data_IF_181047246624
#
_entry.id   IF_181047246624
#
_cell.length_a   1.000
_cell.length_b   1.000
_cell.length_c   1.000
_cell.angle_alpha   90.00
_cell.angle_beta   90.00
_cell.angle_gamma   90.00
#
_symmetry.space_group_name_H-M   'P 1'
#
loop_
_entity.id
_entity.type
_entity.pdbx_description
1 polymer ?
#
# COMPACT_ATOMS: atom_id res chain seq x y z
N UNK A 1 49.20 3.35 15.38
CA UNK A 1 47.42 2.31 15.69
C UNK A 1 47.48 1.04 14.36
N UNK A 2 47.38 0.35 15.39
CA UNK A 2 47.19 -1.02 14.17
C UNK A 2 46.29 -0.70 13.03
N UNK A 3 46.17 -0.86 12.06
CA UNK A 3 45.42 -0.89 10.70
C UNK A 3 44.38 -1.75 11.58
N UNK A 4 44.05 -2.78 12.08
CA UNK A 4 42.84 -3.19 12.58
C UNK A 4 42.27 -2.85 14.03
N UNK A 5 42.80 -1.90 14.54
CA UNK A 5 41.88 -1.05 15.19
C UNK A 5 41.52 0.67 15.09
N UNK A 6 42.04 0.70 13.44
CA UNK A 6 41.63 2.27 13.00
C UNK A 6 40.50 1.24 12.16
N UNK A 7 40.33 0.06 11.40
CA UNK A 7 39.48 -1.14 11.05
C UNK A 7 38.22 -0.81 12.02
N UNK A 8 38.28 -1.48 13.04
CA UNK A 8 37.37 -1.93 14.07
C UNK A 8 36.78 -0.40 14.84
N UNK A 9 37.09 1.21 14.67
CA UNK A 9 36.18 2.01 15.18
C UNK A 9 35.54 2.84 13.60
N UNK A 10 36.59 3.02 12.52
CA UNK A 10 35.87 3.44 11.39
C UNK A 10 34.42 3.13 10.87
N UNK A 11 34.84 1.34 10.53
CA UNK A 11 33.76 0.77 10.08
C UNK A 11 32.54 0.90 11.19
N UNK A 12 32.15 0.60 12.23
CA UNK A 12 31.48 1.04 13.42
C UNK A 12 30.47 2.31 12.68
N UNK A 13 31.67 3.48 12.80
CA UNK A 13 31.28 5.12 13.13
C UNK A 13 30.79 5.30 11.54
N UNK A 14 31.08 4.98 10.23
CA UNK A 14 30.60 5.09 8.93
C UNK A 14 28.80 4.46 9.02
N UNK A 15 28.86 3.25 9.36
CA UNK A 15 27.56 2.46 9.55
C UNK A 15 26.60 2.90 10.70
N UNK A 16 26.88 3.59 11.78
CA UNK A 16 25.54 4.40 12.87
C UNK A 16 25.40 5.54 12.13
N UNK A 17 26.70 6.41 11.17
CA UNK A 17 26.07 7.52 10.74
C UNK A 17 25.22 7.40 9.72
N UNK A 18 25.63 6.36 8.82
CA UNK A 18 24.74 5.97 7.51
C UNK A 18 23.60 5.58 8.24
N UNK A 19 23.55 4.65 8.90
CA UNK A 19 21.84 4.24 9.37
C UNK A 19 21.18 5.68 10.81
N UNK A 20 21.81 6.13 11.24
CA UNK A 20 21.35 7.10 11.44
C UNK A 20 20.46 8.42 10.47
N UNK A 21 21.62 9.16 9.60
CA UNK A 21 20.84 9.35 8.43
C UNK A 21 19.77 8.49 7.78
N UNK A 22 19.71 7.54 7.36
CA UNK A 22 18.61 6.57 6.96
C UNK A 22 17.47 6.61 7.71
N UNK A 23 17.52 6.75 8.94
CA UNK A 23 16.67 6.29 10.07
C UNK A 23 16.02 7.64 10.60
N UNK A 24 16.63 9.00 10.34
CA UNK A 24 15.99 10.27 10.07
C UNK A 24 15.05 10.35 9.16
N UNK A 25 15.83 9.87 7.73
CA UNK A 25 14.81 9.84 6.53
C UNK A 25 13.91 9.00 6.64
N UNK A 26 13.73 7.97 7.04
CA UNK A 26 12.89 6.95 7.10
C UNK A 26 11.53 7.13 8.59
N UNK A 27 12.10 7.95 8.97
CA UNK A 27 10.85 8.58 10.59
C UNK A 27 9.90 9.82 9.85
N UNK A 28 10.71 10.85 9.30
CA UNK A 28 10.52 11.98 8.24
C UNK A 28 9.69 12.21 7.42
N UNK A 29 10.14 10.88 6.54
CA UNK A 29 9.95 11.22 5.07
C UNK A 29 9.30 9.75 4.63
N UNK A 30 9.39 8.75 5.22
CA UNK A 30 8.90 7.70 4.66
C UNK A 30 9.89 6.31 3.68
N UNK A 31 10.63 7.47 3.33
CA UNK A 31 11.47 6.95 2.20
C UNK A 31 13.14 7.83 2.54
N UNK A 32 13.90 6.81 1.97
CA UNK A 32 15.51 7.29 1.42
C UNK A 32 15.35 8.30 0.47
N UNK A 33 15.23 9.37 0.71
CA UNK A 33 15.40 10.17 -0.39
C UNK A 33 16.64 10.36 -1.46
N UNK A 34 17.58 10.23 -0.42
CA UNK A 34 19.12 10.31 -0.93
C UNK A 34 19.37 9.00 -0.97
N UNK A 35 19.55 8.09 -2.16
CA UNK A 35 19.53 6.94 -1.62
C UNK A 35 21.63 6.63 -1.93
N UNK A 36 22.64 8.08 -2.19
CA UNK A 36 23.66 7.80 -2.45
C UNK A 36 24.70 7.12 -0.77
N UNK A 37 23.53 7.29 0.10
CA UNK A 37 24.07 6.76 1.08
C UNK A 37 24.40 5.34 1.46
N UNK A 38 23.99 4.30 0.81
CA UNK A 38 24.28 3.31 0.30
C UNK A 38 25.31 3.00 -0.36
N UNK A 39 25.09 3.77 -1.71
CA UNK A 39 26.05 3.85 -2.54
C UNK A 39 27.78 3.83 -1.79
N UNK A 40 27.61 4.85 -0.99
CA UNK A 40 29.22 5.13 -0.09
C UNK A 40 29.03 3.93 0.69
N UNK A 41 28.40 3.46 1.90
CA UNK A 41 28.50 2.30 2.63
C UNK A 41 29.57 1.07 1.32
N UNK A 42 28.74 0.82 0.26
CA UNK A 42 29.42 -0.12 -0.26
C UNK A 42 30.44 0.72 -1.01
N UNK A 43 31.04 1.85 -1.12
CA UNK A 43 32.00 2.05 -1.42
C UNK A 43 33.70 1.60 -0.15
N UNK A 44 33.00 2.38 0.77
CA UNK A 44 33.53 2.47 1.88
C UNK A 44 34.13 0.69 2.60
N UNK A 45 33.05 0.15 2.30
CA UNK A 45 33.10 -1.43 2.31
C UNK A 45 34.31 -2.12 1.75
N UNK A 46 33.82 -2.09 0.40
CA UNK A 46 35.00 -2.02 -0.61
C UNK A 46 36.51 -2.17 0.10
N UNK A 47 36.58 -0.91 -0.17
CA UNK A 47 37.86 -0.18 0.17
C UNK A 47 38.23 -0.89 1.57
N UNK A 48 37.88 -0.16 2.49
CA UNK A 48 38.50 -1.14 3.74
C UNK A 48 38.16 -2.62 4.27
N UNK A 49 37.46 -3.60 3.57
CA UNK A 49 37.06 -4.58 3.48
C UNK A 49 38.74 -5.55 3.29
N UNK A 50 38.94 -4.49 1.68
CA UNK A 50 40.21 -5.21 1.00
C UNK A 50 41.70 -4.55 1.63
N UNK A 51 41.67 -3.25 2.12
CA UNK A 51 42.51 -3.15 3.42
C UNK A 51 43.14 -4.06 4.34
N UNK A 52 42.02 -4.36 5.01
CA UNK A 52 41.90 -5.59 6.35
C UNK A 52 42.52 -6.49 5.51
N UNK A 53 42.44 -7.24 4.15
CA UNK A 53 42.37 -8.39 4.16
C UNK A 53 44.42 -8.44 3.55
N UNK A 54 44.70 -6.94 2.70
CA UNK A 54 45.97 -6.22 2.89
C UNK A 54 46.85 -6.20 3.80
N UNK A 55 46.30 -6.26 4.77
CA UNK A 55 47.43 -5.10 5.96
C UNK A 55 46.99 -6.10 7.12
N UNK A 56 46.17 -6.67 7.56
CA UNK A 56 46.06 -7.77 8.93
C UNK A 56 45.44 -9.30 8.62
N UNK A 57 44.86 -9.62 7.33
CA UNK A 57 44.50 -10.87 7.32
C UNK A 57 45.63 -12.02 7.51
N UNK A 58 47.17 -11.41 6.94
CA UNK A 58 48.23 -12.52 6.76
C UNK A 58 48.11 -13.87 6.22
N UNK A 59 48.39 -14.92 7.03
CA UNK A 59 48.03 -16.05 6.32
C UNK A 59 46.78 -16.75 6.23
N UNK A 60 45.95 -15.82 7.18
CA UNK A 60 44.45 -16.29 6.74
C UNK A 60 43.76 -15.94 6.16
N UNK A 61 43.85 -14.91 5.56
CA UNK A 61 43.55 -14.40 4.39
C UNK A 61 41.95 -15.03 3.41
N UNK A 62 42.80 -16.15 3.31
CA UNK A 62 41.69 -17.16 2.13
C UNK A 62 40.23 -17.60 3.44
N UNK A 63 40.35 -17.38 5.14
CA UNK A 63 39.01 -17.65 6.02
C UNK A 63 39.00 -16.55 5.97
N UNK A 64 39.06 -15.68 6.00
CA UNK A 64 38.59 -14.20 6.45
C UNK A 64 37.63 -13.76 5.21
N UNK A 65 38.54 -13.97 3.91
CA UNK A 65 37.73 -13.74 2.94
C UNK A 65 36.66 -14.35 2.25
N UNK A 66 36.78 -16.07 2.77
CA UNK A 66 35.40 -16.98 2.57
C UNK A 66 34.14 -16.13 3.63
N UNK A 67 34.74 -15.92 4.61
CA UNK A 67 33.77 -15.57 6.20
C UNK A 67 33.18 -14.01 5.76
N UNK A 68 33.84 -13.16 5.05
CA UNK A 68 32.97 -11.88 4.07
C UNK A 68 32.19 -12.18 2.99
N UNK A 69 32.81 -13.03 2.33
CA UNK A 69 31.89 -13.24 0.76
C UNK A 69 30.98 -13.77 1.26
N UNK A 70 30.58 -14.91 2.42
CA UNK A 70 29.30 -15.67 2.73
C UNK A 70 28.77 -14.27 3.44
N UNK A 71 29.02 -13.82 4.09
CA UNK A 71 27.72 -12.85 5.06
C UNK A 71 27.55 -11.78 3.56
N UNK A 72 27.91 -11.25 2.72
CA UNK A 72 27.53 -10.71 1.99
C UNK A 72 26.19 -11.49 1.42
N UNK A 73 26.77 -12.86 0.79
CA UNK A 73 25.61 -13.25 0.05
C UNK A 73 24.53 -14.12 0.85
N UNK A 74 24.83 -14.31 2.40
CA UNK A 74 23.47 -14.43 3.18
C UNK A 74 22.64 -12.95 3.11
N UNK A 75 23.46 -11.95 3.18
CA UNK A 75 22.54 -10.65 3.24
C UNK A 75 21.91 -10.19 1.71
N UNK A 76 22.65 -10.72 1.15
CA UNK A 76 21.57 -10.16 -0.47
C UNK A 76 20.22 -11.19 -0.43
N UNK A 77 20.90 -12.62 -0.25
CA UNK A 77 19.45 -14.05 -0.36
C UNK A 77 18.57 -12.95 0.49
N UNK A 78 18.85 -12.92 1.97
CA UNK A 78 17.74 -12.46 2.96
C UNK A 78 16.92 -11.19 2.85
N UNK A 79 17.43 -10.35 2.29
CA UNK A 79 17.06 -8.89 1.46
C UNK A 79 16.42 -9.27 0.29
N UNK A 80 16.60 -10.03 -0.53
CA UNK A 80 15.98 -10.51 -2.06
C UNK A 80 14.55 -11.47 -1.58
N UNK A 81 14.74 -12.24 -0.41
CA UNK A 81 13.64 -13.21 -0.04
C UNK A 81 12.34 -12.42 0.87
N UNK A 82 13.25 -11.33 1.56
CA UNK A 82 12.13 -10.58 3.05
C UNK A 82 11.57 -9.70 2.20
N UNK A 83 12.13 -8.72 0.93
CA UNK A 83 11.46 -8.28 -0.55
C UNK A 83 10.50 -8.75 -1.29
N UNK A 84 10.75 -10.04 -1.68
CA UNK A 84 9.91 -10.46 -2.77
C UNK A 84 8.34 -11.28 -1.88
N UNK A 85 8.51 -11.72 -0.32
CA UNK A 85 7.96 -11.93 0.25
C UNK A 85 7.15 -10.61 0.88
N UNK A 86 7.30 -9.62 0.53
CA UNK A 86 6.61 -8.09 0.73
C UNK A 86 6.62 -8.15 2.42
N UNK A 87 7.80 -8.51 3.06
CA UNK A 87 7.72 -8.08 4.68
C UNK A 87 8.24 -6.70 5.12
N UNK A 88 8.92 -6.06 3.96
CA UNK A 88 9.81 -4.75 4.57
C UNK A 88 9.51 -4.02 2.34
N UNK A 89 9.93 -2.77 2.95
CA UNK A 89 10.25 -1.98 1.65
C UNK A 89 11.82 -2.42 1.27
N UNK A 90 12.18 -1.63 -0.39
CA UNK A 90 13.05 -1.62 -1.07
C UNK A 90 14.38 -0.72 -0.80
N UNK A 91 13.77 0.16 0.57
CA UNK A 91 15.00 0.83 1.17
C UNK A 91 15.76 -0.26 2.20
N UNK A 92 14.94 -0.73 3.04
CA UNK A 92 15.34 -1.88 3.91
C UNK A 92 15.86 -3.19 3.27
N UNK A 93 15.83 -3.40 2.06
CA UNK A 93 16.56 -4.39 1.48
C UNK A 93 17.81 -3.63 1.08
N UNK A 94 17.95 -2.23 0.39
CA UNK A 94 19.26 -1.11 0.03
C UNK A 94 20.40 -1.32 1.68
N UNK A 95 19.75 -1.27 2.65
CA UNK A 95 19.65 -0.84 3.77
C UNK A 95 21.04 -2.47 4.26
N UNK A 96 20.23 -3.33 4.29
CA UNK A 96 20.44 -4.31 4.78
C UNK A 96 22.08 -5.46 3.32
N UNK A 97 21.85 -5.36 1.91
CA UNK A 97 23.02 -5.50 1.01
C UNK A 97 24.29 -4.39 1.44
N UNK A 98 23.90 -3.11 1.48
CA UNK A 98 24.78 -2.14 1.89
C UNK A 98 25.82 -2.45 3.19
N UNK A 99 24.97 -2.78 4.03
CA UNK A 99 25.60 -3.32 6.10
C UNK A 99 26.57 -4.78 5.71
N UNK A 100 25.91 -5.52 4.52
CA UNK A 100 26.52 -6.72 4.33
C UNK A 100 27.85 -6.75 4.05
N UNK A 101 27.85 -5.66 3.19
CA UNK A 101 29.22 -5.34 2.35
C UNK A 101 29.92 -4.33 3.18
N UNK A 102 29.26 -3.41 3.87
CA UNK A 102 30.39 -2.55 4.94
C UNK A 102 30.64 -3.33 6.24
N UNK A 103 30.07 -4.33 6.75
CA UNK A 103 30.18 -4.91 7.80
C UNK A 103 29.71 -6.17 7.85
N UNK A 104 31.03 -6.67 6.83
CA UNK A 104 31.12 -8.36 6.95
C UNK A 104 31.58 -8.79 7.59
N UNK A 105 32.39 -8.46 8.51
CA UNK A 105 33.22 -8.95 9.71
C UNK A 105 32.64 -8.45 11.30
N UNK A 106 32.39 -9.16 12.47
CA UNK A 106 32.11 -8.09 14.01
C UNK A 106 33.24 -7.35 13.97
N UNK A 107 33.09 -6.08 14.64
CA UNK A 107 33.65 -4.67 14.74
C UNK A 107 34.65 -5.31 16.13
N UNK A 108 33.90 -5.80 16.74
CA UNK A 108 34.24 -6.24 18.56
C UNK A 108 34.17 -7.89 18.76
N UNK A 109 34.65 -8.45 19.20
CA UNK A 109 34.47 -9.62 20.14
C UNK A 109 33.34 -9.89 20.72
N UNK A 110 32.68 -11.17 20.20
CA UNK A 110 31.55 -11.51 20.84
C UNK A 110 31.58 -11.34 22.52
N UNK A 111 30.85 -10.34 23.05
CA UNK A 111 31.27 -10.41 24.93
C UNK A 111 30.41 -11.76 25.29
N UNK A 112 29.28 -12.07 24.49
CA UNK A 112 28.30 -12.90 25.07
C UNK A 112 29.07 -14.67 24.85
N UNK A 113 30.00 -14.68 24.33
CA UNK A 113 30.72 -16.16 24.16
C UNK A 113 30.05 -16.55 22.67
N UNK A 114 30.69 -17.86 21.60
CA UNK A 114 30.69 -18.12 20.88
C UNK A 114 30.35 -19.60 20.56
N UNK A 115 29.84 -20.32 21.92
CA UNK A 115 29.59 -21.49 22.31
C UNK A 115 27.89 -21.50 22.14
N UNK A 116 27.75 -22.51 20.68
CA UNK A 116 26.79 -23.24 20.44
C UNK A 116 26.02 -22.99 19.29
N UNK A 117 26.56 -24.40 18.37
CA UNK A 117 25.52 -25.13 17.46
C UNK A 117 26.56 -25.83 16.65
N UNK A 118 26.59 -27.48 17.10
CA UNK A 118 27.85 -28.44 16.53
C UNK A 118 27.30 -28.57 15.00
N UNK A 119 26.35 -27.88 14.19
CA UNK A 119 25.85 -28.14 12.93
C UNK A 119 26.33 -27.09 11.86
N UNK A 120 26.93 -27.27 11.47
CA UNK A 120 28.38 -26.69 10.30
C UNK A 120 27.73 -25.19 9.31
N UNK A 121 26.63 -25.80 9.17
CA UNK A 121 25.36 -24.92 7.83
C UNK A 121 25.05 -23.38 9.06
N UNK A 122 24.24 -24.14 10.02
CA UNK A 122 23.66 -23.11 10.67
C UNK A 122 24.65 -22.36 11.49
N UNK A 123 25.90 -22.65 12.07
CA UNK A 123 26.78 -22.29 12.63
C UNK A 123 27.47 -20.67 11.66
N UNK A 124 27.35 -20.72 10.24
CA UNK A 124 27.58 -20.00 9.67
C UNK A 124 26.74 -18.68 9.32
N UNK A 125 25.30 -18.87 9.11
CA UNK A 125 24.40 -17.65 9.25
C UNK A 125 24.30 -17.51 10.38
N UNK A 126 24.24 -18.25 12.10
CA UNK A 126 24.21 -17.81 12.90
C UNK A 126 25.11 -16.78 13.16
N UNK A 127 26.25 -17.07 13.02
CA UNK A 127 27.44 -16.28 13.24
C UNK A 127 27.69 -14.72 12.48
N UNK A 128 27.07 -15.02 11.35
CA UNK A 128 26.84 -13.84 10.38
C UNK A 128 26.61 -12.55 11.08
N UNK A 129 27.44 -11.29 10.67
CA UNK A 129 27.35 -9.99 11.60
C UNK A 129 25.60 -9.40 10.75
N UNK A 130 25.30 -9.68 9.39
CA UNK A 130 23.62 -9.15 9.56
C UNK A 130 22.89 -9.91 9.96
N UNK A 131 23.08 -11.05 9.89
CA UNK A 131 21.81 -11.67 10.58
C UNK A 131 21.73 -11.63 12.21
N UNK A 132 22.72 -11.48 12.48
CA UNK A 132 22.62 -10.81 14.28
C UNK A 132 22.21 -9.43 14.64
N UNK A 133 22.89 -8.48 13.39
CA UNK A 133 21.72 -7.28 13.47
C UNK A 133 19.99 -7.54 12.89
N UNK A 134 20.03 -8.41 12.41
CA UNK A 134 18.57 -8.20 11.52
C UNK A 134 17.85 -8.87 12.91
N UNK A 135 18.25 -9.70 13.39
CA UNK A 135 17.29 -10.81 14.22
C UNK A 135 17.54 -9.64 15.70
N UNK A 136 18.36 -8.62 16.43
CA UNK A 136 18.27 -7.40 17.42
C UNK A 136 17.65 -6.42 16.81
N UNK A 137 17.47 -6.21 15.33
CA UNK A 137 16.56 -5.51 14.98
C UNK A 137 14.95 -5.49 15.09
N UNK A 138 15.21 -6.99 15.19
CA UNK A 138 13.22 -8.08 14.71
C UNK A 138 12.79 -8.27 16.41
N UNK A 139 13.64 -8.30 17.09
CA UNK A 139 13.70 -8.29 18.68
C UNK A 139 13.02 -6.89 19.19
N UNK A 140 13.50 -6.23 18.86
CA UNK A 140 13.19 -4.67 19.29
C UNK A 140 11.66 -3.83 18.63
N UNK A 141 11.34 -4.40 17.33
CA UNK A 141 10.35 -4.19 16.46
C UNK A 141 9.09 -4.92 17.46
N UNK A 142 9.25 -5.92 18.14
CA UNK A 142 8.38 -6.31 18.79
C UNK A 142 7.53 -5.58 19.91
N UNK A 143 8.41 -4.33 20.30
CA UNK A 143 7.95 -3.57 21.01
C UNK A 143 7.38 -2.54 20.49
N UNK A 144 6.91 -2.28 19.05
CA UNK A 144 6.98 -1.19 18.50
C UNK A 144 5.38 -1.61 18.49
N UNK A 145 4.67 -2.24 18.76
CA UNK A 145 3.34 -2.39 19.28
C UNK A 145 2.72 -1.46 20.30
N UNK A 146 3.23 -2.12 21.29
CA UNK A 146 3.94 -1.02 23.02
C UNK A 146 3.51 0.88 22.97
N UNK A 147 4.74 1.24 22.00
CA UNK A 147 4.84 2.40 21.56
C UNK A 147 3.08 3.06 20.71
N UNK A 148 2.67 2.43 20.25
CA UNK A 148 1.66 2.61 19.94
C UNK A 148 0.29 2.80 20.69
N UNK A 149 0.44 1.57 21.83
CA UNK A 149 -0.50 1.81 22.76
C UNK A 149 -0.36 2.90 23.50
N UNK A 150 1.13 2.96 24.46
CA UNK A 150 1.36 4.30 24.60
C UNK A 150 0.84 5.90 24.16
N UNK A 151 1.22 5.93 22.85
CA UNK A 151 0.79 6.68 22.24
C UNK A 151 -0.65 7.51 21.87
N UNK A 152 -1.69 6.11 21.66
CA UNK A 152 -2.91 5.94 21.75
C UNK A 152 -4.08 6.12 23.23
N UNK A 153 -2.89 5.78 24.60
CA UNK A 153 -3.51 5.98 25.62
C UNK A 153 -3.00 7.52 25.98
N UNK A 154 -2.16 7.98 25.53
CA UNK A 154 -2.27 9.58 25.28
C UNK A 154 -3.09 10.46 24.88
N UNK A 155 -3.72 10.17 23.70
CA UNK A 155 -4.39 10.54 22.77
C UNK A 155 -6.01 10.27 23.15
N UNK A 156 -5.89 9.22 24.36
CA UNK A 156 -7.29 9.08 24.71
C UNK A 156 -7.98 9.68 25.90
N UNK A 157 -7.17 10.74 25.69
CA UNK A 157 -7.00 11.84 27.71
C UNK A 157 -7.83 12.67 26.82
N UNK A 158 -7.55 13.21 25.44
CA UNK A 158 -7.79 14.34 24.99
C UNK A 158 -9.83 14.54 23.55
N UNK A 159 -9.33 12.83 23.56
CA UNK A 159 -10.70 12.97 22.29
C UNK A 159 -11.15 11.55 22.52
N UNK A 160 -12.21 11.23 22.11
CA UNK A 160 -12.96 9.84 22.28
C UNK A 160 -12.77 9.35 20.86
N UNK A 161 -11.46 8.32 21.24
CA UNK A 161 -10.76 7.26 20.07
C UNK A 161 -11.54 6.67 19.06
N UNK A 162 -13.11 5.96 19.64
CA UNK A 162 -13.98 5.18 18.88
C UNK A 162 -15.70 5.84 18.48
N UNK A 163 -15.41 6.91 18.75
CA UNK A 163 -17.00 7.47 18.67
C UNK A 163 -17.52 7.29 17.52
N UNK A 164 -17.51 7.15 16.43
CA UNK A 164 -17.75 7.17 14.94
C UNK A 164 -17.46 6.16 14.40
N UNK A 165 -17.18 4.89 14.80
CA UNK A 165 -16.91 3.80 14.93
C UNK A 165 -17.35 3.16 15.31
N UNK A 166 -18.17 2.06 14.41
CA UNK A 166 -18.95 0.66 14.61
C UNK A 166 -18.15 -0.69 14.60
N UNK A 167 -17.86 -1.00 15.20
CA UNK A 167 -16.88 -2.07 15.22
C UNK A 167 -16.93 -3.07 16.12
N UNK A 168 -16.48 -4.58 16.61
CA UNK A 168 -16.43 -5.78 17.23
C UNK A 168 -15.42 -5.19 18.73
N UNK A 169 -15.44 -5.29 19.70
CA UNK A 169 -14.82 -5.16 20.86
C UNK A 169 -12.88 -5.64 20.40
N UNK A 170 -13.07 -6.69 19.93
CA UNK A 170 -11.96 -7.43 19.37
C UNK A 170 -10.82 -6.63 18.08
N UNK A 171 -12.02 -5.84 16.82
CA UNK A 171 -11.53 -5.21 16.34
C UNK A 171 -10.59 -3.81 16.59
N UNK A 172 -11.54 -3.03 17.74
CA UNK A 172 -11.07 -1.84 18.42
C UNK A 172 -9.69 -2.54 19.26
N UNK A 173 -9.45 -3.29 19.92
CA UNK A 173 -8.70 -3.78 20.44
C UNK A 173 -7.38 -3.96 19.44
N UNK A 174 -7.42 -4.52 18.37
CA UNK A 174 -6.46 -4.88 17.96
C UNK A 174 -6.10 -3.62 17.00
N UNK A 175 -7.11 -2.94 16.32
CA UNK A 175 -6.92 -1.40 15.87
C UNK A 175 -6.32 -0.65 16.69
N UNK A 176 -6.53 -0.73 18.08
CA UNK A 176 -5.48 0.48 19.39
C UNK A 176 -4.23 -0.64 19.63
N UNK A 177 -3.45 -1.05 19.38
CA UNK A 177 -2.51 -2.63 19.70
C UNK A 177 -1.75 -1.76 18.36
N UNK A 178 -2.18 -2.22 17.17
CA UNK A 178 -1.91 -1.63 15.77
C UNK A 178 -1.73 -0.64 14.94
N UNK A 179 -3.00 0.25 15.53
CA UNK A 179 -2.89 1.48 14.63
C UNK A 179 -2.94 2.52 15.60
N UNK A 180 -2.66 4.19 14.79
CA UNK A 180 -3.10 4.96 15.12
C UNK A 180 -3.68 6.16 14.75
N UNK A 181 -4.80 7.04 15.80
CA UNK A 181 -5.96 8.47 14.70
C UNK A 181 -4.62 9.21 14.28
N UNK A 182 -5.27 9.58 13.04
CA UNK A 182 -4.85 11.27 12.92
C UNK A 182 -5.49 11.58 12.34
N UNK A 183 -5.31 12.87 12.13
CA UNK A 183 -5.93 14.15 11.61
C UNK A 183 -6.01 14.23 9.69
N UNK A 184 -7.27 14.14 9.36
CA UNK A 184 -7.68 13.86 7.55
C UNK A 184 -6.75 15.03 7.07
N UNK A 185 -7.05 16.27 7.73
CA UNK A 185 -6.29 17.18 7.06
C UNK A 185 -4.73 17.29 7.34
N UNK A 186 -4.50 16.84 7.96
CA UNK A 186 -2.66 16.39 7.81
C UNK A 186 -2.29 15.31 6.75
N UNK A 187 -3.10 14.62 6.44
CA UNK A 187 -2.88 13.67 4.97
C UNK A 187 -2.58 14.26 3.82
N UNK A 188 -0.94 13.67 3.51
CA UNK A 188 -0.75 14.35 2.21
C UNK A 188 -0.58 13.08 1.13
N UNK A 189 -2.20 13.43 0.10
CA UNK A 189 -2.38 12.89 -1.17
C UNK A 189 -1.52 12.05 -1.64
N UNK A 190 -0.07 12.67 -1.91
CA UNK A 190 0.87 11.96 -2.68
C UNK A 190 2.04 11.16 -2.22
N UNK A 191 1.71 10.90 -0.58
CA UNK A 191 2.69 10.45 0.66
C UNK A 191 1.58 9.32 1.34
N UNK A 192 0.91 8.79 1.10
CA UNK A 192 0.07 7.63 1.75
C UNK A 192 0.88 6.27 1.87
N UNK A 193 2.05 6.47 2.65
CA UNK A 193 2.79 5.44 3.62
C UNK A 193 2.65 4.45 5.34
N UNK A 194 1.23 4.01 4.97
CA UNK A 194 -0.05 3.80 5.66
C UNK A 194 -1.00 3.48 5.34
N UNK A 195 -1.45 2.31 5.63
CA UNK A 195 -2.93 1.88 5.72
C UNK A 195 -4.01 2.62 6.32
N UNK A 196 -5.14 2.62 6.12
CA UNK A 196 -6.38 2.66 6.76
C UNK A 196 -6.83 1.87 7.46
N UNK A 197 -7.45 1.92 8.31
CA UNK A 197 -7.81 0.79 9.04
C UNK A 197 -9.35 1.16 9.62
N UNK A 198 -9.93 2.15 8.73
CA UNK A 198 -11.08 2.56 8.54
C UNK A 198 -11.99 2.14 7.21
N UNK A 199 -12.95 1.79 7.00
CA UNK A 199 -13.90 1.92 5.56
C UNK A 199 -14.93 2.16 5.90
N UNK A 200 -15.48 3.40 4.93
CA UNK A 200 -16.96 3.45 5.18
C UNK A 200 -17.94 1.83 4.40
N UNK A 201 -18.69 1.53 5.10
CA UNK A 201 -19.75 0.87 4.72
C UNK A 201 -20.03 1.11 2.77
N UNK A 202 -20.01 0.23 2.06
CA UNK A 202 -20.52 0.41 0.70
C UNK A 202 -22.13 0.21 1.32
N UNK A 203 -23.16 1.16 0.19
CA UNK A 203 -24.21 1.46 -0.08
C UNK A 203 -24.51 0.83 -1.30
N UNK A 204 -25.38 -0.36 -1.20
CA UNK A 204 -26.11 -0.97 -1.96
C UNK A 204 -27.27 -0.60 -2.04
N UNK A 205 -28.06 -0.20 -3.57
CA UNK A 205 -29.20 0.47 -3.51
C UNK A 205 -29.41 -0.14 -5.37
N UNK A 206 -31.01 -0.52 -5.10
CA UNK A 206 -31.92 -1.22 -5.95
C UNK A 206 -32.77 -0.41 -6.28
N UNK A 207 -32.96 -0.13 -7.57
CA UNK A 207 -34.10 0.19 -8.00
C UNK A 207 -34.56 1.35 -9.10
N UNK A 208 -35.63 1.85 -9.14
CA UNK A 208 -35.42 2.98 -10.50
C UNK A 208 -35.07 4.03 -9.80
N UNK A 209 -34.31 4.70 -10.29
CA UNK A 209 -33.69 5.93 -10.00
C UNK A 209 -34.28 7.19 -10.80
N UNK A 210 -34.75 8.24 -10.54
CA UNK A 210 -34.77 9.71 -11.32
C UNK A 210 -34.66 10.32 -11.02
N UNK A 211 -34.26 11.75 -11.13
CA UNK A 211 -33.71 13.15 -10.79
C UNK A 211 -32.80 13.95 -11.27
N UNK A 212 -32.31 15.25 -11.00
CA UNK A 212 -31.24 15.91 -10.90
C UNK A 212 -30.33 15.64 -9.76
N UNK A 213 -29.24 14.92 -9.59
CA UNK A 213 -28.14 14.94 -8.88
C UNK A 213 -26.98 15.97 -8.99
N UNK A 214 -27.23 16.46 -7.78
CA UNK A 214 -25.77 17.54 -8.06
C UNK A 214 -24.71 17.43 -6.77
N UNK A 215 -23.41 16.69 -7.00
CA UNK A 215 -23.00 16.13 -6.07
C UNK A 215 -21.80 15.33 -6.27
N UNK A 216 -21.16 14.64 -5.25
CA UNK A 216 -19.76 13.94 -4.90
C UNK A 216 -20.69 12.35 -5.02
N UNK A 217 -20.37 11.51 -6.51
CA UNK A 217 -19.95 9.87 -6.18
C UNK A 217 -18.93 9.06 -6.40
N UNK A 218 -18.91 8.05 -5.35
CA UNK A 218 -18.05 7.20 -5.69
C UNK A 218 -18.67 5.82 -5.76
N UNK A 219 -18.78 4.92 -6.56
CA UNK A 219 -18.95 3.58 -6.89
C UNK A 219 -18.69 3.16 -8.17
N UNK A 220 -19.84 2.03 -8.15
CA UNK A 220 -20.02 1.39 -9.21
C UNK A 220 -21.56 1.25 -9.53
N UNK A 221 -21.79 1.81 -10.39
CA UNK A 221 -23.43 1.58 -11.10
C UNK A 221 -23.03 0.21 -11.94
N UNK A 222 -24.30 -0.42 -12.02
CA UNK A 222 -24.50 -1.94 -13.38
C UNK A 222 -25.76 -1.82 -13.45
N UNK A 223 -26.09 -1.53 -14.83
CA UNK A 223 -27.42 -1.63 -15.42
C UNK A 223 -27.78 -0.62 -16.56
N UNK A 224 -29.03 -0.35 -16.39
CA UNK A 224 -29.44 0.75 -17.81
C UNK A 224 -29.86 2.41 -17.58
N UNK A 225 -28.90 2.83 -17.89
CA UNK A 225 -29.03 4.47 -17.82
C UNK A 225 -29.63 5.25 -18.86
N UNK A 226 -30.35 6.17 -18.60
CA UNK A 226 -30.96 7.29 -19.78
C UNK A 226 -30.66 8.36 -19.08
N UNK A 227 -29.83 9.59 -19.61
CA UNK A 227 -29.57 10.31 -19.20
C UNK A 227 -28.06 11.73 -19.74
N UNK A 228 -28.06 12.57 -18.96
CA UNK A 228 -26.80 13.45 -18.86
C UNK A 228 -25.98 13.66 -17.80
N UNK A 229 -24.53 13.37 -18.08
CA UNK A 229 -23.74 13.38 -16.99
C UNK A 229 -23.20 14.66 -17.57
N UNK A 230 -22.65 15.46 -16.33
CA UNK A 230 -22.08 16.70 -16.82
C UNK A 230 -21.39 16.95 -15.22
N UNK A 231 -19.83 16.59 -15.87
CA UNK A 231 -19.08 17.10 -14.33
C UNK A 231 -17.63 16.55 -14.98
N UNK A 232 -16.82 16.20 -13.66
CA UNK A 232 -15.67 15.83 -14.01
C UNK A 232 -16.17 13.89 -13.56
N UNK A 233 -16.07 13.07 -14.64
CA UNK A 233 -15.18 12.05 -14.38
C UNK A 233 -14.40 11.13 -14.47
N UNK A 234 -14.01 10.44 -13.35
CA UNK A 234 -12.56 9.60 -13.72
C UNK A 234 -12.84 7.95 -13.30
N UNK A 235 -13.20 7.09 -14.15
CA UNK A 235 -13.13 5.90 -13.87
C UNK A 235 -13.23 4.75 -15.17
N UNK A 236 -13.95 3.56 -15.04
CA UNK A 236 -13.95 2.99 -16.04
C UNK A 236 -15.24 2.52 -16.52
N UNK A 237 -15.99 2.51 -17.57
CA UNK A 237 -16.91 2.23 -18.35
C UNK A 237 -16.63 0.98 -18.93
N UNK A 238 -17.50 -0.08 -18.95
CA UNK A 238 -17.80 -1.49 -19.26
C UNK A 238 -19.21 -1.42 -19.88
N UNK A 239 -19.43 -1.29 -21.23
CA UNK A 239 -20.46 -1.57 -21.19
C UNK A 239 -21.45 -1.75 -22.94
N UNK A 240 -22.30 -1.65 -23.38
CA UNK A 240 -22.99 -0.17 -24.40
C UNK A 240 -23.60 0.79 -24.78
N UNK A 241 -23.37 1.47 -25.28
CA UNK A 241 -23.99 2.32 -25.91
C UNK A 241 -25.37 2.39 -26.64
N UNK A 242 -26.20 2.55 -26.34
CA UNK A 242 -27.70 2.51 -27.45
C UNK A 242 -28.18 4.18 -27.45
N UNK A 243 -27.83 4.58 -28.80
CA UNK A 243 -28.08 5.63 -29.36
C UNK A 243 -29.47 6.03 -29.74
N UNK A 244 -30.30 5.20 -29.70
CA UNK A 244 -31.51 6.15 -30.42
C UNK A 244 -32.92 4.71 -29.63
N UNK A 245 -32.62 4.19 -28.43
CA UNK A 245 -34.38 3.40 -28.12
C UNK A 245 -34.86 4.51 -26.64
N UNK A 246 -35.40 5.84 -27.18
CA UNK A 246 -36.38 6.50 -26.40
C UNK A 246 -37.45 5.59 -26.33
N UNK A 247 -37.58 4.96 -25.32
CA UNK A 247 -38.83 4.09 -25.00
C UNK A 247 -38.38 2.86 -23.85
N UNK A 248 -37.72 2.11 -24.11
CA UNK A 248 -36.95 1.04 -23.18
C UNK A 248 -37.12 1.10 -22.10
N UNK A 249 -36.94 2.40 -20.73
CA UNK A 249 -37.10 2.93 -19.67
C UNK A 249 -38.34 2.75 -18.98
N UNK A 250 -39.53 2.57 -20.01
CA UNK A 250 -40.79 2.02 -19.27
C UNK A 250 -41.49 0.84 -19.87
N UNK A 251 -40.60 0.27 -21.03
CA UNK A 251 -41.56 -0.74 -21.28
C UNK A 251 -40.63 -1.82 -20.96
N UNK A 252 -39.76 -2.22 -20.62
CA UNK A 252 -39.09 -3.53 -19.60
C UNK A 252 -39.61 -3.87 -18.44
N UNK A 253 -40.00 -4.78 -17.64
CA UNK A 253 -39.91 -4.97 -16.16
C UNK A 253 -38.73 -4.97 -15.74
N UNK A 254 -39.07 -4.32 -14.22
CA UNK A 254 -38.09 -4.07 -13.75
C UNK A 254 -37.38 -5.11 -13.15
N UNK A 255 -38.02 -6.48 -12.98
CA UNK A 255 -37.66 -8.02 -12.62
C UNK A 255 -36.66 -8.44 -13.81
N UNK A 256 -37.20 -8.47 -14.98
CA UNK A 256 -35.84 -8.60 -15.71
C UNK A 256 -34.65 -8.04 -15.92
N UNK A 257 -34.64 -6.93 -15.94
CA UNK A 257 -33.40 -5.74 -15.99
C UNK A 257 -32.80 -6.46 -14.49
N UNK A 258 -33.05 -6.12 -13.34
CA UNK A 258 -32.72 -6.68 -12.33
C UNK A 258 -31.92 -8.38 -12.58
N UNK A 259 -32.40 -9.37 -13.15
CA UNK A 259 -31.94 -10.54 -13.01
C UNK A 259 -30.85 -10.59 -14.14
N UNK A 260 -30.62 -9.52 -14.69
CA UNK A 260 -29.96 -9.40 -16.05
C UNK A 260 -28.91 -8.18 -15.48
N UNK A 261 -29.05 -7.57 -14.96
CA UNK A 261 -28.14 -6.88 -13.74
C UNK A 261 -27.23 -7.64 -13.21
N UNK A 262 -28.27 -8.74 -12.33
CA UNK A 262 -27.86 -9.56 -11.31
C UNK A 262 -26.39 -10.76 -11.82
N UNK A 263 -26.54 -11.11 -13.00
CA UNK A 263 -25.96 -11.96 -13.98
C UNK A 263 -24.49 -10.78 -15.06
N UNK A 264 -24.65 -9.53 -14.80
CA UNK A 264 -23.85 -8.79 -15.59
C UNK A 264 -22.92 -8.28 -14.32
N UNK A 265 -23.14 -8.04 -12.70
CA UNK A 265 -22.69 -7.86 -11.59
C UNK A 265 -22.08 -9.45 -11.29
N UNK A 266 -22.79 -10.36 -11.30
CA UNK A 266 -21.90 -11.84 -11.29
C UNK A 266 -20.78 -12.11 -12.00
N UNK A 267 -20.89 -11.81 -13.11
CA UNK A 267 -19.57 -11.95 -14.41
C UNK A 267 -18.41 -10.40 -14.17
N UNK A 268 -19.05 -9.56 -13.91
CA UNK A 268 -18.06 -8.67 -13.24
C UNK A 268 -16.91 -8.99 -12.18
N UNK A 269 -18.07 -8.80 -11.13
CA UNK A 269 -17.43 -9.65 -9.51
C UNK A 269 -16.57 -10.77 -9.98
N UNK A 270 -17.08 -11.49 -10.45
CA UNK A 270 -16.18 -13.01 -10.74
C UNK A 270 -15.22 -12.69 -12.18
N UNK A 271 -15.20 -12.21 -12.97
CA UNK A 271 -13.84 -11.84 -13.65
C UNK A 271 -12.97 -10.85 -12.69
N UNK A 272 -13.19 -10.03 -11.75
CA UNK A 272 -12.63 -9.77 -10.89
C UNK A 272 -11.98 -10.31 -9.83
N UNK A 273 -12.78 -11.04 -9.44
CA UNK A 273 -11.80 -12.40 -8.61
C UNK A 273 -10.52 -13.44 -9.59
N UNK A 274 -10.87 -13.37 -10.66
CA UNK A 274 -9.74 -13.92 -11.17
C UNK A 274 -8.42 -13.15 -12.24
N UNK A 275 -8.72 -11.39 -11.66
CA UNK A 275 -7.53 -10.67 -12.66
C UNK A 275 -6.32 -10.88 -11.25
N UNK A 276 -5.86 -12.90 -11.49
CA UNK A 276 -4.63 -12.49 -11.69
C UNK A 276 -4.15 -12.71 -13.03
N UNK A 277 -3.82 -11.96 -13.84
CA UNK A 277 -3.03 -11.54 -15.01
C UNK A 277 -3.94 -11.05 -15.91
N UNK A 278 -3.87 -9.71 -16.15
CA UNK A 278 -3.99 -9.48 -17.70
C UNK A 278 -2.60 -9.51 -18.52
N UNK A 279 -2.97 -10.13 -19.38
CA UNK A 279 -2.40 -10.49 -20.77
C UNK A 279 -1.39 -9.17 -20.80
N UNK A 280 0.00 -8.94 -21.08
CA UNK A 280 0.88 -8.20 -21.48
C UNK A 280 1.15 -7.83 -22.56
N UNK A 281 -0.22 -8.25 -23.64
CA UNK A 281 0.29 -8.12 -24.96
C UNK A 281 -0.97 -7.00 -25.50
N UNK A 282 -2.18 -6.42 -24.65
CA UNK A 282 -2.82 -5.65 -24.67
C UNK A 282 -2.19 -3.64 -24.05
N UNK A 283 -0.92 -3.86 -23.17
CA UNK A 283 -0.56 -2.64 -23.50
C UNK A 283 0.73 -2.24 -23.69
N UNK A 284 0.29 -2.19 -24.95
CA UNK A 284 1.68 -1.57 -26.19
C UNK A 284 0.57 -0.70 -27.02
N UNK A 285 0.02 0.67 -26.13
CA UNK A 285 -0.05 1.65 -27.33
C UNK A 285 0.54 2.71 -26.24
N UNK A 286 1.96 3.12 -26.42
CA UNK A 286 2.53 4.45 -25.88
C UNK A 286 1.50 5.74 -25.92
N UNK A 287 1.80 5.79 -24.40
CA UNK A 287 1.19 7.97 -24.60
C UNK A 287 2.45 8.37 -25.46
N UNK A 288 1.49 8.69 -26.30
CA UNK A 288 2.20 10.41 -27.12
C UNK A 288 0.86 11.15 -27.85
N UNK A 289 0.83 11.99 -26.85
CA UNK A 289 0.49 13.21 -27.32
C UNK A 289 -1.07 13.96 -26.76
N UNK A 290 -1.80 14.83 -26.45
CA UNK A 290 -2.94 15.19 -26.43
C UNK A 290 -3.86 15.31 -27.45
N UNK A 291 -4.87 16.08 -27.65
CA UNK A 291 -6.05 15.71 -27.53
C UNK A 291 -6.42 14.50 -28.46
N UNK A 292 -7.88 14.04 -27.98
CA UNK A 292 -9.04 13.06 -28.16
C UNK A 292 -9.08 13.34 -29.56
N UNK A 293 -9.45 12.07 -31.03
CA UNK A 293 -9.70 12.19 -31.65
C UNK A 293 -11.01 12.60 -31.38
N UNK A 294 -11.81 13.36 -32.58
CA UNK A 294 -13.31 13.44 -32.13
C UNK A 294 -13.72 12.21 -32.56
N UNK A 295 -14.81 11.75 -31.67
CA UNK A 295 -15.50 10.43 -32.14
C UNK A 295 -15.91 10.27 -33.47
N UNK A 296 -15.08 9.03 -34.43
CA UNK A 296 -14.76 8.48 -35.35
C UNK A 296 -16.65 8.18 -35.40
N UNK A 297 -17.04 9.03 -36.16
CA UNK A 297 -18.53 8.64 -37.02
C UNK A 297 -17.85 7.07 -37.52
N UNK A 298 -17.91 6.35 -37.19
CA UNK A 298 -17.83 5.07 -38.50
C UNK A 298 -19.05 5.23 -39.30
N UNK A 299 -19.14 6.05 -40.53
CA UNK A 299 -19.85 6.43 -41.65
C UNK A 299 -19.94 4.86 -42.22
N UNK A 300 -20.64 3.84 -41.68
CA UNK A 300 -21.03 2.35 -42.12
C UNK A 300 -22.23 1.54 -41.86
N UNK A 301 -23.61 1.97 -41.67
CA UNK A 301 -24.30 1.27 -41.63
C UNK A 301 -24.49 0.11 -40.35
N UNK A 302 -25.89 0.51 -39.93
CA UNK A 302 -26.20 -0.08 -38.36
C UNK A 302 -25.92 0.34 -37.26
N UNK A 303 -25.70 1.37 -36.60
CA UNK A 303 -25.42 2.32 -35.37
C UNK A 303 -26.49 2.26 -34.47
N UNK A 304 -26.96 0.89 -33.76
CA UNK A 304 -27.73 0.80 -32.44
C UNK A 304 -27.04 0.38 -31.33
N UNK A 305 -26.07 -0.01 -31.47
CA UNK A 305 -25.10 -0.56 -30.43
C UNK A 305 -23.16 -0.20 -30.48
N UNK A 306 -22.93 0.68 -29.91
CA UNK A 306 -21.40 0.62 -29.37
C UNK A 306 -20.84 0.25 -28.23
N UNK A 307 -19.94 -0.85 -28.12
CA UNK A 307 -19.11 -1.07 -27.26
C UNK A 307 -18.31 -0.43 -26.55
N UNK A 308 -18.07 0.34 -25.57
CA UNK A 308 -17.14 1.00 -24.67
C UNK A 308 -16.94 0.24 -23.85
N UNK A 309 -15.22 0.43 -23.78
CA UNK A 309 -14.28 -0.19 -22.68
C UNK A 309 -13.33 0.30 -22.74
N UNK A 310 -12.90 0.81 -21.27
CA UNK A 310 -11.48 1.25 -20.74
C UNK A 310 -11.55 2.58 -19.41
N UNK A 311 -10.32 2.99 -19.51
CA UNK A 311 -10.62 4.06 -18.35
C UNK A 311 -10.17 5.35 -19.25
N UNK A 312 -11.54 6.03 -18.46
CA UNK A 312 -12.23 7.38 -19.15
C UNK A 312 -11.77 8.82 -18.05
N UNK A 313 -11.07 9.69 -18.85
CA UNK A 313 -10.88 11.18 -17.87
C UNK A 313 -12.22 11.86 -18.68
N UNK A 314 -13.37 11.89 -18.10
CA UNK A 314 -14.15 12.74 -18.86
C UNK A 314 -14.10 14.47 -18.38
N UNK A 315 -14.72 15.37 -18.94
CA UNK A 315 -14.51 16.82 -18.83
C UNK A 315 -16.04 16.86 -19.61
N UNK A 316 -17.00 16.87 -19.74
CA UNK A 316 -18.24 17.60 -20.83
C UNK A 316 -19.87 16.50 -20.28
N UNK A 317 -20.29 17.15 -21.40
CA UNK A 317 -21.83 16.28 -21.27
C UNK A 317 -21.79 14.97 -22.24
N UNK A 318 -21.94 13.91 -21.09
CA UNK A 318 -22.29 13.25 -21.89
C UNK A 318 -23.97 12.58 -22.01
N UNK A 319 -24.50 12.34 -23.45
CA UNK A 319 -25.68 11.82 -22.99
C UNK A 319 -26.33 10.44 -24.29
N UNK A 320 -27.20 9.95 -23.43
CA UNK A 320 -27.67 8.61 -24.14
C UNK A 320 -28.00 7.33 -22.80
N UNK A 321 -28.25 6.39 -23.75
CA UNK A 321 -28.67 4.99 -22.69
C UNK A 321 -28.03 4.34 -22.90
N UNK A 322 -27.00 3.90 -21.43
CA UNK A 322 -26.00 2.78 -21.41
C UNK A 322 -26.59 1.40 -20.57
N UNK A 323 -26.35 0.64 -21.05
CA UNK A 323 -26.06 -0.70 -20.44
C UNK A 323 -24.84 -1.16 -20.23
N UNK A 324 -24.43 -1.23 -18.84
CA UNK A 324 -23.26 -2.07 -18.46
C UNK A 324 -22.85 -1.79 -17.70
N UNK A 325 -22.00 -1.20 -16.55
CA UNK A 325 -20.93 -1.03 -15.25
C UNK A 325 -19.80 0.15 -15.70
N UNK A 326 -20.76 0.99 -14.86
CA UNK A 326 -19.78 2.49 -14.92
C UNK A 326 -18.98 2.23 -13.35
N UNK A 327 -17.42 2.31 -13.13
CA UNK A 327 -16.97 2.70 -12.14
C UNK A 327 -16.37 3.33 -11.53
N UNK A 328 -16.41 4.02 -10.85
CA UNK A 328 -15.36 5.28 -10.43
C UNK A 328 -16.51 6.48 -9.74
N UNK A 329 -14.93 7.45 -9.68
CA UNK A 329 -15.27 8.96 -8.77
C UNK A 329 -16.17 9.82 -9.63
N UNK A 330 -17.02 10.78 -9.57
CA UNK A 330 -17.55 11.57 -10.50
C UNK A 330 -18.35 12.33 -9.41
N UNK A 331 -17.82 13.78 -10.08
CA UNK A 331 -18.17 15.46 -9.20
C UNK A 331 -18.44 16.35 -10.62
N UNK A 332 -20.01 16.38 -10.17
CA UNK A 332 -20.88 17.82 -11.10
C UNK A 332 -22.43 16.93 -10.58
N UNK A 333 -23.38 17.51 -12.14
CA UNK A 333 -24.85 16.97 -11.83
C UNK A 333 -24.77 15.83 -12.97
N UNK A 334 -25.10 14.90 -12.21
CA UNK A 334 -25.80 14.18 -12.90
C UNK A 334 -27.78 14.03 -13.15
N UNK A 335 -28.25 14.25 -14.64
CA UNK A 335 -29.35 14.44 -14.64
C UNK A 335 -29.91 12.96 -15.49
N UNK A 336 -31.02 12.16 -14.74
CA UNK A 336 -31.42 10.92 -15.96
C UNK A 336 -32.52 10.17 -15.10
N UNK A 337 -32.63 8.96 -15.70
CA UNK A 337 -33.50 7.91 -15.28
C UNK A 337 -32.17 6.79 -14.89
N UNK A 338 -32.09 5.90 -14.11
CA UNK A 338 -30.76 4.53 -13.76
C UNK A 338 -32.24 3.51 -13.71
N UNK A 339 -31.73 2.59 -13.81
CA UNK A 339 -32.55 1.28 -13.56
C UNK A 339 -31.67 0.18 -13.33
N UNK A 340 -30.93 0.06 -12.25
CA UNK A 340 -30.20 -1.24 -11.91
C UNK A 340 -29.83 -1.24 -10.45
N UNK A 341 -28.32 -1.59 -10.56
CA UNK A 341 -27.85 -1.70 -8.66
C UNK A 341 -26.43 -0.49 -8.77
N UNK A 342 -26.98 0.21 -7.48
CA UNK A 342 -26.13 1.37 -7.40
C UNK A 342 -25.07 0.97 -6.16
N UNK A 343 -24.10 0.63 -6.07
CA UNK A 343 -22.88 0.43 -5.06
C UNK A 343 -22.20 1.39 -4.88
N UNK A 344 -21.81 2.19 -3.38
CA UNK A 344 -21.08 3.04 -3.07
C UNK A 344 -21.45 3.80 -2.16
N UNK A 345 -20.68 5.10 -2.34
CA UNK A 345 -21.13 6.46 -1.57
C UNK A 345 -21.48 7.83 -2.58
N UNK A 346 -22.47 8.22 -2.05
CA UNK A 346 -23.30 9.18 -2.64
C UNK A 346 -23.59 10.13 -1.87
N UNK A 347 -22.77 11.92 -2.13
CA UNK A 347 -23.12 12.63 -1.41
C UNK A 347 -23.30 14.10 -2.22
N UNK A 348 -24.97 14.28 -2.01
CA UNK A 348 -25.25 15.27 -2.53
C UNK A 348 -26.92 15.62 -2.95
N UNK A 349 -27.00 16.61 -3.28
CA UNK A 349 -28.63 17.41 -3.28
C UNK A 349 -29.14 16.68 -4.62
N UNK A 350 -30.41 16.03 -4.10
CA UNK A 350 -31.32 15.79 -4.87
C UNK A 350 -32.26 16.97 -5.62
N UNK A 351 -32.49 17.67 -6.17
CA UNK A 351 -33.44 18.97 -6.56
C UNK A 351 -35.25 18.51 -6.82
N UNK A 352 -35.51 17.10 -7.47
CA UNK A 352 -36.54 16.91 -7.94
C UNK A 352 -36.68 15.27 -7.45
N UNK A 353 -35.53 14.80 -7.25
CA UNK A 353 -35.41 13.16 -7.08
C UNK A 353 -35.53 12.62 -6.02
N UNK A 354 -37.26 11.28 -5.55
CA UNK A 354 -36.78 10.26 -4.59
C UNK A 354 -35.45 10.03 -4.89
N UNK A 355 -34.50 9.49 -4.46
CA UNK A 355 -33.66 8.46 -4.38
C UNK A 355 -34.22 6.66 -3.81
N UNK A 356 -35.88 6.08 -4.41
CA UNK A 356 -36.63 4.99 -3.72
C UNK A 356 -35.78 3.84 -4.35
N UNK A 357 -34.42 3.92 -3.75
CA UNK A 357 -33.94 2.33 -3.13
C UNK A 357 -34.74 2.13 -1.94
N UNK A 358 -34.53 0.72 -1.92
CA UNK A 358 -34.50 0.15 -0.08
C UNK A 358 -33.48 1.19 0.33
N UNK A 359 -33.51 2.09 0.78
CA UNK A 359 -32.83 2.52 1.87
C UNK A 359 -32.84 1.19 3.37
N UNK A 360 -32.08 0.04 3.52
CA UNK A 360 -31.74 -0.32 4.19
C UNK A 360 -30.61 1.00 5.17
N UNK A 361 -31.19 1.74 6.19
CA UNK A 361 -31.51 2.36 6.83
C UNK A 361 -30.22 2.60 7.76
N UNK A 362 -29.41 2.57 6.78
CA UNK A 362 -27.63 2.51 6.92
C UNK A 362 -27.25 3.91 6.62
N UNK A 363 -26.95 4.59 8.72
CA UNK A 363 -26.36 5.85 8.44
C UNK A 363 -25.25 5.70 7.91
N UNK A 364 -24.01 6.82 7.81
CA UNK A 364 -22.83 6.35 7.62
C UNK A 364 -21.86 6.15 8.40
N UNK A 365 -21.59 4.87 8.10
CA UNK A 365 -21.01 4.40 9.61
C UNK A 365 -19.73 3.15 8.99
N UNK A 366 -18.20 4.02 9.64
CA UNK A 366 -17.33 3.33 9.18
C UNK A 366 -17.16 2.41 10.39
N UNK A 367 -16.64 1.68 9.70
CA UNK A 367 -16.27 0.14 10.25
C UNK A 367 -14.77 0.35 9.86
N UNK A 368 -14.33 -0.68 11.57
CA UNK A 368 -12.97 -1.26 11.16
C UNK A 368 -12.31 -2.36 10.29
N UNK A 369 -11.54 -2.05 9.44
CA UNK A 369 -11.23 -3.17 8.16
C UNK A 369 -9.71 -3.06 8.29
N UNK A 370 -9.26 -4.10 9.15
CA UNK A 370 -7.93 -4.63 9.11
C UNK A 370 -7.33 -5.59 8.05
N UNK A 371 -6.63 -5.31 7.03
CA UNK A 371 -6.28 -6.05 5.88
C UNK A 371 -4.90 -6.51 6.22
N UNK A 372 -4.49 -7.67 6.38
CA UNK A 372 -3.47 -8.56 6.11
C UNK A 372 -3.00 -9.37 4.97
N UNK A 373 -2.36 -8.82 4.42
CA UNK A 373 -2.41 -9.39 3.12
C UNK A 373 -1.21 -8.21 1.94
N UNK A 374 -0.27 -9.16 0.96
CA UNK A 374 0.30 -8.32 -0.30
C UNK A 374 -0.93 -8.13 -1.31
N UNK A 375 -1.19 -6.77 -1.29
CA UNK A 375 -2.09 -6.20 -2.43
C UNK A 375 -0.97 -5.70 -3.78
N UNK A 376 -1.51 -5.71 -5.18
CA UNK A 376 -0.52 -5.37 -5.93
C UNK A 376 -0.95 -3.68 -5.50
N UNK A 377 0.57 -2.96 -5.94
CA UNK A 377 1.16 -1.56 -5.47
C UNK A 377 -0.34 -0.81 -6.53
N UNK A 378 -0.45 -1.25 -7.36
CA UNK A 378 -1.54 -0.25 -7.91
C UNK A 378 -2.78 -0.18 -7.19
N UNK A 379 -3.26 -1.35 -7.00
CA UNK A 379 -4.94 -1.64 -6.12
C UNK A 379 -4.64 -0.93 -4.94
N UNK A 380 -3.52 -0.53 -4.09
CA UNK A 380 -3.56 -0.54 -2.69
C UNK A 380 -3.39 1.26 -3.24
N UNK A 381 -3.04 1.19 -4.08
CA UNK A 381 -3.11 3.22 -4.43
C UNK A 381 -4.57 3.56 -4.69
N UNK A 382 -4.98 3.14 -5.80
CA UNK A 382 -6.36 2.68 -5.41
C UNK A 382 -7.37 3.48 -4.72
N UNK A 383 -7.00 2.24 -3.59
CA UNK A 383 -8.02 2.05 -2.68
C UNK A 383 -7.57 3.41 -1.39
N UNK A 384 -6.76 3.67 -1.29
CA UNK A 384 -5.74 4.81 -0.03
C UNK A 384 -6.60 5.71 -1.03
N UNK A 385 -6.63 5.93 -2.00
CA UNK A 385 -7.10 7.14 -2.90
C UNK A 385 -8.50 7.32 -2.83
N UNK A 386 -9.29 6.34 -2.70
CA UNK A 386 -10.60 6.40 -3.03
C UNK A 386 -11.08 6.20 -1.35
N UNK A 387 -10.24 5.87 -0.35
CA UNK A 387 -10.40 6.10 1.10
C UNK A 387 -10.17 7.84 1.43
N UNK A 388 -9.01 8.17 0.83
CA UNK A 388 -9.30 9.60 1.26
C UNK A 388 -10.49 10.20 0.46
N UNK A 389 -10.57 10.33 -0.25
CA UNK A 389 -11.54 11.02 -1.03
C UNK A 389 -12.85 10.95 -0.20
N UNK A 390 -13.25 9.66 -0.02
CA UNK A 390 -14.31 9.49 1.23
C UNK A 390 -14.47 10.09 2.40
N UNK A 391 -13.37 9.95 2.95
CA UNK A 391 -12.72 10.86 4.10
C UNK A 391 -13.41 12.34 4.26
N UNK A 392 -12.53 13.03 3.19
CA UNK A 392 -13.10 14.04 3.18
C UNK A 392 -14.28 14.70 2.70
N UNK A 393 -14.69 13.72 1.80
CA UNK A 393 -16.18 14.07 1.06
C UNK A 393 -17.00 14.02 2.67
N UNK A 394 -16.76 13.31 3.38
CA UNK A 394 -17.77 13.27 4.81
C UNK A 394 -17.65 13.91 5.95
N UNK A 395 -16.51 14.55 5.36
CA UNK A 395 -15.63 15.85 6.36
C UNK A 395 -15.19 15.48 8.00
N UNK A 396 -14.76 13.85 7.83
CA UNK A 396 -14.00 13.12 8.78
C UNK A 396 -12.63 14.11 9.36
N UNK A 397 -12.92 14.32 10.52
CA UNK A 397 -11.80 15.09 11.45
C UNK A 397 -10.51 13.92 11.75
N UNK A 398 -10.98 12.65 11.59
CA UNK A 398 -9.62 12.07 12.04
C UNK A 398 -10.00 10.23 11.87
N UNK A 399 -8.56 9.46 11.32
CA UNK A 399 -9.07 8.81 11.08
C UNK A 399 -8.21 7.79 11.63
N UNK A 400 -8.39 6.16 11.59
CA UNK A 400 -7.20 5.17 12.31
C UNK A 400 -6.45 4.79 11.29
N UNK A 401 -5.32 4.64 11.11
CA UNK A 401 -4.48 4.27 9.96
C UNK A 401 -3.55 3.20 11.10
N UNK A 402 -2.97 2.35 10.16
CA UNK A 402 -1.27 1.39 10.39
C UNK A 402 -0.13 1.99 9.98
N UNK A 403 0.45 2.83 10.65
CA UNK A 403 2.02 3.16 10.01
C UNK A 403 2.12 2.27 9.95
N UNK A 404 3.28 2.79 8.71
CA UNK A 404 4.22 2.05 8.51
C UNK A 404 5.61 2.10 9.22
N UNK A 405 6.04 0.61 9.28
CA UNK A 405 7.14 0.21 10.43
C UNK A 405 8.43 0.94 9.98
N UNK A 406 8.91 2.00 10.41
CA UNK A 406 10.50 2.52 10.61
C UNK A 406 11.60 1.58 10.45
N UNK A 407 11.77 0.45 9.65
CA UNK A 407 12.71 -0.84 9.85
C UNK A 407 14.47 0.04 9.75
N UNK A 408 14.27 0.61 9.12
CA UNK A 408 15.97 1.31 9.22
C UNK A 408 15.89 1.62 10.61
N UNK A 409 15.30 2.42 11.10
CA UNK A 409 15.57 2.96 12.69
C UNK A 409 15.53 1.63 13.49
N UNK A 410 14.77 0.62 13.48
CA UNK A 410 15.26 -0.65 14.11
C UNK A 410 16.39 -1.10 13.62
N UNK A 411 16.94 -0.96 12.73
CA UNK A 411 17.98 -1.43 12.31
C UNK A 411 19.14 -0.34 12.87
N UNK A 412 19.33 1.00 12.85
CA UNK A 412 20.00 1.55 13.79
C UNK A 412 20.02 0.88 15.11
N UNK A 413 19.32 0.99 15.92
CA UNK A 413 19.20 0.32 17.07
C UNK A 413 19.48 -1.33 17.45
N UNK A 414 19.17 -1.82 16.49
CA UNK A 414 20.18 -3.40 16.70
C UNK A 414 21.29 -3.49 15.60
N UNK A 415 21.72 -2.96 15.30
CA UNK A 415 23.36 -2.38 15.42
C UNK A 415 24.02 -1.73 16.48
N UNK A 416 23.39 -1.08 16.86
CA UNK A 416 23.75 -0.60 18.27
C UNK A 416 23.96 -1.44 19.42
N UNK A 417 22.63 -2.30 19.71
CA UNK A 417 22.75 -3.31 20.51
C UNK A 417 23.89 -4.42 19.71
N UNK A 418 24.30 -4.84 18.75
CA UNK A 418 25.41 -5.94 17.97
C UNK A 418 26.21 -5.17 18.62
N UNK A 419 26.97 -3.90 18.70
CA UNK A 419 28.07 -3.41 19.29
C UNK A 419 28.60 -3.38 20.39
N UNK A 420 27.16 -3.59 21.56
CA UNK A 420 27.15 -3.60 22.81
C UNK A 420 27.19 -5.01 23.64
N UNK A 421 26.47 -6.16 22.68
CA UNK A 421 26.36 -7.30 23.55
C UNK A 421 26.90 -8.55 22.23
N UNK A 422 27.05 -7.88 21.45
CA UNK A 422 27.05 -8.85 20.12
C UNK A 422 25.70 -9.63 19.80
N UNK A 423 25.64 -11.16 19.41
CA UNK A 423 25.33 -11.78 18.79
C UNK A 423 23.95 -12.56 19.60
N UNK A 424 22.96 -11.56 20.02
CA UNK A 424 21.81 -11.72 21.01
C UNK A 424 20.99 -13.33 19.98
N UNK A 425 21.06 -13.18 18.83
CA UNK A 425 20.38 -15.13 18.40
C UNK A 425 21.17 -15.96 18.76
N UNK A 426 22.35 -16.29 18.84
CA UNK A 426 23.60 -16.85 19.49
C UNK A 426 22.85 -17.51 21.06
N UNK A 427 22.28 -16.15 22.19
CA UNK A 427 22.29 -16.12 23.04
C UNK A 427 20.49 -16.78 23.50
N UNK A 428 19.53 -16.57 22.49
CA UNK A 428 18.05 -17.07 22.03
C UNK A 428 18.66 -18.48 21.66
N UNK A 429 18.95 -18.95 20.97
CA UNK A 429 19.51 -20.11 20.79
C UNK A 429 19.80 -21.23 21.02
N UNK A 430 21.10 -20.42 22.40
CA UNK A 430 21.68 -21.75 22.93
C UNK A 430 20.74 -22.00 24.54
N UNK A 431 19.84 -20.87 24.57
CA UNK A 431 18.93 -21.40 25.71
C UNK A 431 17.46 -22.18 25.65
#
# INVERSE_FOLDING_TARGET
MSFELVYSIIIPTLTVSALLYAAIQDILYREVRREFVWLLMVIFGVIFNTLYLLFVAGDQWTNILLEMLMTIVIGFVLGFVLFYIGFWGGADTKALWSLSILNPLAPFPNLLGSEIISLPFFSLVFESSVFAILVNSSLLTIFYPLVLVIINVIKAKNYSLFANVQASRWDKIRCFIFGTSISVEKINEKKLHFDFLEELHEKEFRGKFGGDFEGKLDGTLIGLFEGEINGEFQGQINGELLRDSSGMFDTVPEQEIFSATDELAQKFWNEERGFSVLDPSLTKEESSSPFFPPLSSSKGSDTTHSKIAGDIFHQGKVKGLFQGVLQGSFQGQLTGKFLGRLKGDFIGKSKKGKIEGSTNNIKDQWQITMRLGLEEEEVMDRRLQKTLWQLRAHNKKTVWITPGLPFVFFMLLGYGLYLLFGNLALLIFSL
#
